data_IF_290618823717
#
_entry.id   IF_290618823717
#
_cell.length_a   1.000
_cell.length_b   1.000
_cell.length_c   1.000
_cell.angle_alpha   90.00
_cell.angle_beta   90.00
_cell.angle_gamma   90.00
#
_symmetry.space_group_name_H-M   'P 1'
#
loop_
_entity.id
_entity.type
_entity.pdbx_description
1 polymer ?
#
# COMPACT_ATOMS: atom_id res chain seq x y z
N UNK A 1 -2.63 -4.79 19.13
CA UNK A 1 -2.20 -5.93 17.95
C UNK A 1 -0.64 -6.27 19.15
N UNK A 2 -0.85 -7.82 18.86
CA UNK A 2 0.71 -8.48 18.95
C UNK A 2 1.82 -7.75 18.67
N UNK A 3 3.42 -7.55 19.39
CA UNK A 3 4.80 -7.06 18.72
C UNK A 3 4.73 -7.89 17.31
N UNK A 4 4.89 -7.18 16.19
CA UNK A 4 5.43 -8.32 15.37
C UNK A 4 6.67 -7.84 14.59
N UNK A 5 7.57 -7.49 15.97
CA UNK A 5 8.83 -7.75 16.28
C UNK A 5 9.33 -8.27 17.54
N UNK A 6 10.02 -9.09 17.78
CA UNK A 6 10.68 -9.13 19.05
C UNK A 6 11.75 -7.81 19.37
N UNK A 7 11.64 -7.51 21.15
CA UNK A 7 12.90 -7.05 21.18
C UNK A 7 14.10 -7.56 20.90
N UNK A 8 15.27 -6.07 20.65
CA UNK A 8 16.50 -6.71 20.66
C UNK A 8 17.29 -7.51 21.77
N UNK A 9 17.98 -8.21 22.09
CA UNK A 9 18.74 -8.32 22.77
C UNK A 9 19.49 -7.71 23.34
N UNK A 10 19.71 -7.08 24.24
CA UNK A 10 20.30 -6.00 25.55
C UNK A 10 21.84 -6.21 25.81
N UNK A 11 21.90 -7.43 25.93
CA UNK A 11 23.54 -7.97 26.62
C UNK A 11 24.19 -7.87 25.04
N UNK A 12 24.47 -7.50 24.09
CA UNK A 12 25.02 -6.66 23.38
C UNK A 12 25.88 -5.64 23.54
N UNK A 13 27.95 -5.78 23.07
CA UNK A 13 28.32 -4.90 23.38
C UNK A 13 27.79 -3.46 22.61
N UNK A 14 27.79 -2.45 23.26
CA UNK A 14 27.51 -0.79 22.72
C UNK A 14 28.53 -0.56 21.56
N UNK A 15 27.80 -0.43 20.12
CA UNK A 15 28.95 0.34 19.10
C UNK A 15 29.43 1.49 19.39
N UNK A 16 30.54 1.94 19.36
CA UNK A 16 31.04 2.84 19.36
C UNK A 16 31.58 3.64 18.12
N UNK A 17 31.65 4.97 18.09
CA UNK A 17 31.55 5.55 16.21
C UNK A 17 33.20 5.20 15.91
N UNK A 18 34.05 5.06 16.24
CA UNK A 18 35.24 4.55 16.38
C UNK A 18 35.37 3.06 15.71
N UNK A 19 34.54 2.36 16.13
CA UNK A 19 34.52 0.82 15.72
C UNK A 19 33.67 0.60 14.49
N UNK A 20 32.24 1.44 14.53
CA UNK A 20 31.45 1.85 13.02
C UNK A 20 32.87 2.45 11.92
N UNK A 21 33.02 3.50 12.08
CA UNK A 21 33.96 3.90 11.46
C UNK A 21 35.06 3.11 10.38
N UNK A 22 36.12 2.12 11.50
CA UNK A 22 36.69 1.47 11.05
C UNK A 22 35.96 0.17 10.03
N UNK A 23 34.48 -0.21 10.67
CA UNK A 23 33.84 -1.36 9.42
C UNK A 23 33.66 -1.12 8.55
N UNK A 24 33.04 0.59 8.00
CA UNK A 24 32.66 1.12 7.28
C UNK A 24 34.04 1.57 5.92
N UNK A 25 35.49 1.74 6.56
CA UNK A 25 36.69 2.20 6.12
C UNK A 25 36.89 1.30 4.60
N UNK A 26 36.39 0.46 5.21
CA UNK A 26 36.76 -0.61 3.73
C UNK A 26 35.52 -0.74 2.08
N UNK A 27 34.36 -0.98 2.43
CA UNK A 27 33.40 -0.91 1.93
C UNK A 27 32.75 0.41 1.18
N UNK A 28 33.12 1.47 2.04
CA UNK A 28 33.04 2.72 1.29
C UNK A 28 34.11 3.43 0.16
N UNK A 29 35.22 2.91 0.54
CA UNK A 29 36.38 2.77 -0.63
C UNK A 29 36.29 1.88 -1.44
N UNK A 30 35.07 1.46 -2.03
CA UNK A 30 34.92 0.51 -2.79
C UNK A 30 34.47 1.10 -4.01
N UNK A 31 35.16 1.18 -5.04
CA UNK A 31 34.70 2.35 -6.52
C UNK A 31 33.22 1.69 -7.19
N UNK A 32 33.14 0.92 -7.15
CA UNK A 32 31.69 0.29 -6.77
C UNK A 32 30.41 0.58 -7.10
N UNK A 33 30.34 1.61 -5.78
CA UNK A 33 29.11 2.33 -4.96
C UNK A 33 29.67 3.86 -5.92
N UNK A 34 30.43 4.15 -7.10
CA UNK A 34 30.07 4.88 -7.64
C UNK A 34 30.33 6.81 -6.93
N UNK A 35 30.41 7.60 -7.54
CA UNK A 35 31.03 8.94 -6.75
C UNK A 35 29.97 9.73 -5.82
N UNK A 36 28.95 8.86 -5.67
CA UNK A 36 28.25 9.66 -4.22
C UNK A 36 27.29 8.87 -3.51
N UNK A 37 27.80 8.89 -2.00
CA UNK A 37 27.02 7.63 -1.20
C UNK A 37 27.02 8.73 -0.08
N UNK A 38 25.78 8.57 0.12
CA UNK A 38 25.07 9.43 1.48
C UNK A 38 25.03 8.27 2.70
N UNK A 39 25.51 8.59 3.73
CA UNK A 39 25.47 6.96 4.43
C UNK A 39 25.08 7.80 6.16
N UNK A 40 24.52 7.49 7.40
CA UNK A 40 23.81 7.66 8.41
C UNK A 40 23.51 6.56 9.30
N UNK A 41 24.56 6.35 10.36
CA UNK A 41 24.30 5.66 11.31
C UNK A 41 23.99 5.57 12.57
N UNK A 42 22.99 5.16 12.94
CA UNK A 42 22.43 5.87 14.70
C UNK A 42 22.37 4.72 15.65
N UNK A 43 22.91 4.44 17.19
CA UNK A 43 22.32 3.66 17.83
C UNK A 43 21.38 3.85 18.01
N UNK A 44 20.25 2.46 17.75
CA UNK A 44 18.37 2.99 17.29
C UNK A 44 18.39 2.76 19.09
N UNK A 45 19.05 2.69 20.21
CA UNK A 45 18.21 2.90 21.50
C UNK A 45 18.77 4.31 22.44
N UNK A 46 19.69 5.03 21.75
CA UNK A 46 19.64 6.26 22.37
C UNK A 46 19.39 7.36 21.21
N UNK A 47 19.24 7.08 20.27
CA UNK A 47 19.87 8.08 19.11
C UNK A 47 20.94 9.39 18.93
N UNK A 48 22.03 7.94 19.37
CA UNK A 48 23.32 8.77 18.78
C UNK A 48 24.12 8.69 17.46
N UNK A 49 24.22 9.65 16.87
CA UNK A 49 24.93 9.38 15.93
C UNK A 49 26.16 8.77 16.04
N UNK A 50 26.58 7.70 15.64
CA UNK A 50 27.69 6.66 15.27
C UNK A 50 28.52 7.51 14.24
N UNK A 51 28.01 7.87 12.81
CA UNK A 51 28.55 8.22 11.62
C UNK A 51 27.86 8.08 10.89
N UNK A 52 28.51 9.35 10.00
CA UNK A 52 27.49 10.14 8.98
C UNK A 52 28.63 10.59 7.44
N UNK A 53 28.39 10.37 6.15
CA UNK A 53 28.91 10.63 5.68
C UNK A 53 28.09 11.22 4.00
N UNK A 54 27.85 12.38 4.05
CA UNK A 54 27.39 13.44 2.92
C UNK A 54 25.73 12.90 3.10
N UNK A 55 25.10 12.90 4.69
CA UNK A 55 24.04 11.99 5.13
C UNK A 55 22.49 12.98 4.96
N UNK A 56 23.02 14.36 4.72
CA UNK A 56 22.01 15.68 4.20
C UNK A 56 22.00 15.60 3.08
N UNK A 57 22.71 14.67 1.85
CA UNK A 57 22.19 15.46 0.46
C UNK A 57 21.22 14.60 0.17
N UNK A 58 20.58 15.12 -1.12
CA UNK A 58 19.44 14.57 -1.20
C UNK A 58 19.64 13.29 -2.34
N UNK A 59 18.86 11.89 -2.26
CA UNK A 59 19.09 10.84 -2.77
C UNK A 59 17.76 10.33 -3.77
N UNK A 60 17.72 10.00 -4.84
CA UNK A 60 16.54 9.21 -5.10
C UNK A 60 16.11 7.88 -4.40
N UNK A 61 15.36 7.49 -3.42
CA UNK A 61 15.41 6.93 -1.99
C UNK A 61 15.06 5.42 -2.71
N UNK A 62 14.32 5.06 -4.17
CA UNK A 62 13.85 4.24 -5.11
C UNK A 62 12.89 3.91 -3.69
N UNK A 63 13.29 2.40 -3.66
CA UNK A 63 12.41 1.33 -2.55
C UNK A 63 12.25 2.04 -1.14
N UNK A 64 13.01 2.63 -0.63
CA UNK A 64 13.34 3.04 0.83
C UNK A 64 12.19 4.15 0.94
N UNK A 65 11.91 4.62 0.22
CA UNK A 65 10.34 5.33 0.24
C UNK A 65 9.34 4.54 0.67
N UNK A 66 9.37 3.63 0.71
CA UNK A 66 8.01 2.87 1.76
C UNK A 66 8.12 3.18 2.95
N UNK A 67 9.47 3.28 3.33
CA UNK A 67 9.27 3.82 4.76
C UNK A 67 8.40 4.61 4.83
N UNK A 68 8.68 5.80 4.94
CA UNK A 68 7.62 6.90 4.54
C UNK A 68 6.50 6.91 4.47
N UNK A 69 6.03 6.24 3.40
CA UNK A 69 4.69 5.75 3.08
C UNK A 69 4.43 4.91 4.05
N UNK A 70 4.50 4.15 4.35
CA UNK A 70 4.04 3.25 5.54
C UNK A 70 4.12 3.65 7.05
N UNK A 71 5.31 4.55 7.14
CA UNK A 71 5.01 5.45 8.54
C UNK A 71 3.68 5.89 8.35
N UNK A 72 3.56 6.98 7.31
CA UNK A 72 2.53 7.99 7.28
C UNK A 72 0.97 7.20 7.34
N UNK A 73 0.77 6.00 6.67
CA UNK A 73 -0.22 5.11 6.56
C UNK A 73 -0.36 4.67 8.19
N UNK A 74 0.53 4.48 8.86
CA UNK A 74 0.35 3.40 10.13
C UNK A 74 -0.18 5.01 11.02
N UNK A 75 0.66 5.89 11.33
CA UNK A 75 0.29 7.51 11.92
C UNK A 75 -1.34 7.81 11.54
N UNK A 76 -1.92 7.42 10.15
CA UNK A 76 -3.06 8.15 9.39
C UNK A 76 -3.94 7.18 10.09
N UNK A 77 -4.36 6.17 9.85
CA UNK A 77 -5.29 4.78 9.90
C UNK A 77 -4.79 4.12 11.15
N UNK A 78 -3.96 3.76 11.47
CA UNK A 78 -3.77 3.32 12.92
C UNK A 78 -3.14 1.97 12.09
N UNK A 79 -2.34 0.78 12.88
CA UNK A 79 -2.14 -0.49 12.60
C UNK A 79 -3.47 -1.76 12.25
N UNK A 80 -4.32 -1.08 12.97
CA UNK A 80 -5.65 -1.94 12.83
C UNK A 80 -6.89 -1.55 11.64
N UNK A 81 -6.60 -0.80 10.90
CA UNK A 81 -6.94 -0.22 9.79
C UNK A 81 -7.32 -1.45 8.78
N UNK A 82 -8.68 -1.46 8.08
CA UNK A 82 -8.96 -2.09 7.40
C UNK A 82 -9.64 -1.82 6.02
N UNK A 83 -9.10 -2.33 4.93
CA UNK A 83 -9.57 -1.84 3.89
C UNK A 83 -10.82 -2.72 3.22
N UNK A 84 -11.93 -1.80 3.24
CA UNK A 84 -13.40 -2.46 2.85
C UNK A 84 -14.24 -2.58 2.21
N UNK A 85 -13.90 -3.63 1.33
CA UNK A 85 -14.88 -4.39 -0.17
C UNK A 85 -16.41 -4.26 0.26
N UNK A 86 -17.52 -3.98 -0.29
CA UNK A 86 -18.78 -4.02 -0.01
C UNK A 86 -19.75 -4.58 -0.97
N UNK A 87 -20.61 -5.51 -1.20
CA UNK A 87 -21.97 -5.35 -2.10
C UNK A 87 -23.28 -4.89 -1.60
N UNK A 88 -23.68 -3.72 -2.59
CA UNK A 88 -25.19 -3.12 -2.02
C UNK A 88 -25.91 -3.57 -2.99
N UNK A 89 -27.27 -2.92 -2.70
CA UNK A 89 -28.29 -2.99 -3.64
C UNK A 89 -28.14 -1.81 -4.59
N UNK A 90 -28.34 -2.28 -6.24
CA UNK A 90 -28.50 -1.08 -7.29
C UNK A 90 -29.66 -0.49 -7.34
N UNK A 91 -29.99 0.69 -8.56
CA UNK A 91 -30.77 1.71 -8.51
C UNK A 91 -32.00 0.30 -8.90
N UNK A 92 -31.74 -0.35 -9.86
CA UNK A 92 -32.88 -1.74 -10.28
C UNK A 92 -33.33 -2.54 -9.59
N UNK A 93 -34.33 -3.03 -9.08
CA UNK A 93 -34.40 -4.80 -8.51
C UNK A 93 -33.30 -5.85 -9.25
N UNK A 94 -32.92 -6.77 -8.56
CA UNK A 94 -32.15 -7.47 -8.83
C UNK A 94 -30.51 -7.12 -9.44
N UNK A 95 -29.86 -5.68 -8.95
CA UNK A 95 -28.77 -4.98 -9.40
C UNK A 95 -28.19 -4.86 -8.06
N UNK A 96 -26.68 -5.45 -8.54
CA UNK A 96 -26.05 -5.06 -7.26
C UNK A 96 -24.31 -4.00 -7.65
N UNK A 97 -23.97 -3.33 -6.63
CA UNK A 97 -22.80 -2.47 -6.26
C UNK A 97 -21.78 -3.25 -6.00
N UNK A 98 -20.68 -3.88 -6.56
CA UNK A 98 -19.59 -3.86 -5.73
C UNK A 98 -18.80 -2.22 -5.48
N UNK A 99 -18.85 -2.09 -4.48
CA UNK A 99 -17.81 -1.00 -4.34
C UNK A 99 -16.55 -1.21 -3.49
N UNK A 100 -15.17 -0.86 -4.24
CA UNK A 100 -14.15 -1.07 -3.79
C UNK A 100 -13.70 -0.25 -3.05
N UNK A 101 -13.25 -1.26 -1.77
CA UNK A 101 -12.62 -0.20 -0.67
C UNK A 101 -10.95 0.02 -0.53
N UNK A 102 -10.50 -0.17 -1.40
CA UNK A 102 -8.93 -0.46 -1.72
C UNK A 102 -7.84 -1.50 -1.40
N UNK A 103 -8.89 -1.95 -0.99
CA UNK A 103 -8.26 -3.00 -0.50
C UNK A 103 -7.10 -4.14 -1.41
N UNK A 104 -5.70 -3.86 -1.25
CA UNK A 104 -4.75 -4.80 -1.72
C UNK A 104 -4.94 -5.98 -2.04
N UNK A 105 -5.37 -6.82 -0.89
CA UNK A 105 -5.01 -8.70 -0.58
C UNK A 105 -6.14 -8.99 -0.98
N UNK A 106 -7.29 -8.30 -1.48
CA UNK A 106 -8.58 -9.14 -1.88
C UNK A 106 -8.31 -10.14 -2.34
N UNK A 107 -9.10 -11.21 -2.57
CA UNK A 107 -9.01 -12.72 -3.21
C UNK A 107 -9.85 -12.82 -4.02
N UNK A 108 -10.13 -14.17 -4.82
CA UNK A 108 -10.95 -14.37 -5.81
C UNK A 108 -11.50 -15.46 -4.90
N UNK A 109 -10.22 -16.44 -4.65
CA UNK A 109 -10.90 -18.15 -3.89
C UNK A 109 -10.49 -18.04 -2.74
N UNK A 110 -10.14 -19.14 -1.93
CA UNK A 110 -9.23 -18.99 -0.86
C UNK A 110 -7.97 -19.40 -1.00
N UNK A 111 -7.41 -19.36 -2.52
CA UNK A 111 -6.15 -19.80 -2.70
C UNK A 111 -5.69 -18.40 -3.41
N UNK A 112 -5.63 -17.53 -2.41
CA UNK A 112 -5.09 -16.04 -2.56
C UNK A 112 -3.74 -16.42 -1.85
N UNK A 113 -3.02 -15.20 -2.15
CA UNK A 113 -1.72 -15.33 -1.78
C UNK A 113 -1.12 -14.90 0.17
N UNK A 114 -2.57 -13.87 0.61
CA UNK A 114 -2.10 -13.73 1.45
C UNK A 114 -3.44 -14.16 2.76
N UNK A 115 -2.79 -14.77 3.47
CA UNK A 115 -3.48 -16.02 4.56
C UNK A 115 -4.83 -15.38 5.10
N UNK A 116 -5.75 -15.43 5.42
CA UNK A 116 -6.75 -14.63 6.24
C UNK A 116 -7.38 -13.62 5.02
N UNK A 117 -6.83 -13.30 3.70
CA UNK A 117 -7.96 -12.47 2.94
C UNK A 117 -9.72 -12.28 2.81
N UNK A 118 -9.52 -11.16 2.60
CA UNK A 118 -10.73 -11.16 1.74
C UNK A 118 -11.32 -11.63 0.99
N UNK A 119 -12.84 -12.34 0.26
CA UNK A 119 -12.20 -12.98 -1.37
C UNK A 119 -14.12 -13.24 -1.66
N UNK A 120 -14.10 -13.29 -3.03
CA UNK A 120 -14.88 -12.33 -3.77
C UNK A 120 -15.75 -13.63 -4.21
N UNK A 121 -15.27 -14.96 -3.54
CA UNK A 121 -16.67 -16.18 -3.56
C UNK A 121 -17.19 -16.16 -2.43
N UNK A 122 -16.39 -15.64 -1.06
CA UNK A 122 -17.60 -15.44 -0.16
C UNK A 122 -18.54 -14.42 0.07
N UNK A 123 -17.94 -12.96 -0.48
CA UNK A 123 -19.12 -12.21 -0.67
C UNK A 123 -19.92 -12.67 -2.23
N UNK A 124 -19.82 -13.35 -2.81
CA UNK A 124 -20.87 -13.34 -3.87
C UNK A 124 -21.84 -14.75 -3.07
N UNK A 125 -21.67 -14.95 -2.48
CA UNK A 125 -22.39 -16.06 -1.54
C UNK A 125 -23.89 -15.25 -0.68
N UNK A 126 -22.70 -14.16 0.15
CA UNK A 126 -23.69 -13.46 1.03
C UNK A 126 -24.63 -12.86 0.29
N UNK A 127 -23.91 -11.86 -1.28
CA UNK A 127 -24.61 -11.28 -2.44
C UNK A 127 -26.29 -12.80 -2.46
N UNK A 128 -25.90 -13.78 -2.90
CA UNK A 128 -26.94 -14.68 -3.41
C UNK A 128 -28.25 -14.92 -2.11
N UNK A 129 -27.51 -15.42 -0.86
CA UNK A 129 -28.38 -15.28 0.32
C UNK A 129 -29.37 -14.41 0.69
N UNK A 130 -28.49 -12.93 0.14
CA UNK A 130 -29.47 -11.33 0.38
C UNK A 130 -30.45 -11.48 -0.60
N UNK A 131 -30.20 -12.04 -1.92
CA UNK A 131 -31.40 -12.15 -2.95
C UNK A 131 -32.04 -13.10 -3.05
N UNK A 132 -32.27 -14.21 -1.79
CA UNK A 132 -33.13 -15.59 -1.71
C UNK A 132 -33.00 -16.33 -2.96
N UNK A 133 -32.07 -16.53 -3.38
CA UNK A 133 -31.58 -17.63 -4.20
C UNK A 133 -31.22 -17.23 -5.59
N UNK A 134 -32.17 -15.79 -5.84
CA UNK A 134 -32.31 -15.35 -7.54
C UNK A 134 -31.00 -14.59 -7.91
N UNK A 135 -30.42 -14.82 -8.69
CA UNK A 135 -29.39 -14.25 -9.55
C UNK A 135 -28.97 -13.12 -9.63
N UNK A 136 -28.18 -12.18 -9.38
CA UNK A 136 -27.86 -10.72 -9.90
C UNK A 136 -28.31 -10.30 -11.33
N UNK A 137 -29.31 -9.88 -11.43
CA UNK A 137 -29.68 -9.17 -13.00
C UNK A 137 -28.40 -8.60 -13.76
N UNK A 138 -27.64 -7.82 -12.69
CA UNK A 138 -26.53 -6.55 -13.13
C UNK A 138 -25.66 -6.65 -12.12
N UNK A 139 -24.35 -6.81 -12.45
CA UNK A 139 -23.21 -6.44 -11.54
C UNK A 139 -22.55 -5.17 -11.81
N UNK A 140 -22.51 -3.71 -10.99
CA UNK A 140 -21.70 -2.64 -11.14
C UNK A 140 -20.88 -2.77 -10.12
N UNK A 141 -19.79 -2.03 -10.71
CA UNK A 141 -18.07 -2.30 -10.37
C UNK A 141 -18.34 -0.31 -10.08
N UNK A 142 -18.31 0.21 -8.48
CA UNK A 142 -18.09 1.08 -8.55
C UNK A 142 -16.44 0.94 -7.53
N UNK A 143 -15.91 1.60 -8.30
CA UNK A 143 -13.90 2.29 -7.91
C UNK A 143 -13.78 3.73 -8.11
N UNK A 144 -14.84 4.88 -7.67
CA UNK A 144 -14.56 6.29 -7.68
C UNK A 144 -14.00 6.32 -6.60
N UNK A 145 -13.56 5.58 -5.49
CA UNK A 145 -13.23 5.77 -4.20
C UNK A 145 -11.43 6.38 -4.75
N UNK A 146 -10.73 5.84 -5.48
CA UNK A 146 -9.63 6.36 -6.00
C UNK A 146 -10.04 7.29 -7.28
N UNK A 147 -9.42 8.76 -7.65
CA UNK A 147 -9.79 9.69 -8.67
C UNK A 147 -7.76 9.70 -9.25
N UNK A 148 -7.63 10.48 -10.48
CA UNK A 148 -6.74 10.54 -11.10
C UNK A 148 -5.99 9.44 -11.66
N UNK A 149 -4.40 9.89 -12.11
CA UNK A 149 -3.91 8.92 -12.85
C UNK A 149 -3.63 7.89 -12.41
N UNK A 150 -3.92 6.79 -13.14
CA UNK A 150 -4.11 5.03 -12.92
C UNK A 150 -2.74 4.78 -12.62
N UNK A 151 -1.24 5.25 -13.20
CA UNK A 151 0.08 5.57 -12.87
C UNK A 151 0.68 6.75 -11.71
N UNK A 152 1.59 6.31 -11.47
CA UNK A 152 2.45 7.44 -11.16
C UNK A 152 3.20 8.60 -12.35
N UNK A 153 3.08 9.67 -11.75
CA UNK A 153 3.49 11.03 -12.94
C UNK A 153 4.49 10.29 -14.02
N UNK A 154 5.61 9.95 -12.91
CA UNK A 154 7.16 10.09 -13.22
C UNK A 154 7.56 8.54 -13.80
N UNK A 155 6.21 7.68 -14.29
CA UNK A 155 6.86 6.07 -14.71
C UNK A 155 6.69 6.71 -16.05
N UNK A 156 7.93 6.11 -16.30
CA UNK A 156 8.39 5.62 -18.02
C UNK A 156 7.52 4.74 -19.05
N UNK A 157 6.98 5.20 -19.94
CA UNK A 157 5.96 4.50 -20.79
C UNK A 157 6.85 2.89 -21.20
N UNK A 158 6.44 1.85 -20.88
CA UNK A 158 6.25 0.55 -21.45
C UNK A 158 7.10 -0.72 -20.46
N UNK A 159 7.28 0.37 -18.99
CA UNK A 159 8.01 -1.02 -17.90
C UNK A 159 6.66 -2.11 -17.78
N UNK A 160 6.93 -3.22 -17.70
CA UNK A 160 6.03 -4.41 -17.42
C UNK A 160 4.98 -4.10 -16.46
N UNK A 161 3.89 -4.68 -16.46
CA UNK A 161 2.38 -4.33 -15.55
C UNK A 161 2.89 -5.33 -14.16
N UNK A 162 3.66 -5.87 -14.13
CA UNK A 162 3.89 -6.61 -12.72
C UNK A 162 5.34 -5.36 -12.21
N UNK A 163 5.65 -4.57 -12.60
CA UNK A 163 6.10 -3.28 -11.97
C UNK A 163 5.17 -2.42 -11.57
N UNK A 164 4.08 -2.36 -12.58
CA UNK A 164 3.13 -1.20 -12.99
C UNK A 164 1.72 -1.76 -12.37
N UNK A 165 1.25 -2.13 -11.62
CA UNK A 165 -0.03 -1.96 -11.07
C UNK A 165 -0.83 -0.86 -10.86
N UNK A 166 -2.02 -0.73 -11.77
CA UNK A 166 -2.96 0.37 -11.70
C UNK A 166 -3.26 0.74 -10.87
N UNK A 167 -3.15 1.80 -10.26
CA UNK A 167 -4.39 2.36 -8.90
C UNK A 167 -5.48 2.25 -9.48
N UNK A 168 -6.78 1.73 -9.06
CA UNK A 168 -7.58 1.44 -9.74
C UNK A 168 -8.39 2.84 -9.60
N UNK A 169 -8.72 3.19 -10.78
CA UNK A 169 -10.27 4.23 -10.91
C UNK A 169 -10.40 3.50 -12.41
N UNK A 170 -12.32 3.39 -12.02
CA UNK A 170 -12.96 3.05 -13.14
C UNK A 170 -12.35 2.24 -14.65
N UNK A 171 -13.29 1.47 -15.14
CA UNK A 171 -13.14 1.00 -16.44
C UNK A 171 -13.73 2.39 -17.52
N UNK A 172 -12.78 2.67 -18.05
CA UNK A 172 -12.95 3.65 -19.22
C UNK A 172 -13.79 3.07 -20.21
N UNK A 173 -15.52 3.52 -19.69
CA UNK A 173 -16.73 3.61 -20.90
C UNK A 173 -17.79 4.38 -19.92
N UNK A 174 -18.43 5.71 -20.62
CA UNK A 174 -19.75 6.52 -20.53
C UNK A 174 -19.96 7.45 -19.99
N UNK A 175 -19.67 8.57 -20.08
CA UNK A 175 -20.01 9.95 -20.18
C UNK A 175 -21.74 9.89 -20.67
N UNK A 176 -22.88 10.54 -20.43
CA UNK A 176 -22.33 12.00 -19.62
C UNK A 176 -23.28 11.88 -18.48
N UNK A 177 -23.32 12.94 -17.56
CA UNK A 177 -24.05 13.90 -16.22
C UNK A 177 -25.32 13.29 -16.18
N UNK A 178 -25.79 12.94 -15.12
CA UNK A 178 -26.88 13.67 -14.26
C UNK A 178 -26.96 14.55 -13.47
N UNK A 179 -27.03 15.65 -13.56
CA UNK A 179 -27.64 17.05 -12.55
C UNK A 179 -28.71 16.66 -12.35
N UNK A 180 -29.20 16.15 -11.40
CA UNK A 180 -30.44 16.51 -11.08
C UNK A 180 -30.60 15.61 -9.77
N UNK A 181 -30.16 16.07 -8.27
CA UNK A 181 -31.61 15.79 -7.08
C UNK A 181 -30.65 16.64 -6.28
N UNK A 182 -31.29 18.00 -5.84
CA UNK A 182 -31.40 19.02 -4.96
C UNK A 182 -32.08 18.28 -3.79
N UNK A 183 -32.06 18.35 -2.55
CA UNK A 183 -33.11 18.03 -1.86
C UNK A 183 -34.28 18.84 -1.58
N UNK A 184 -35.09 18.59 -1.91
CA UNK A 184 -36.36 19.83 -1.48
C UNK A 184 -36.64 19.05 -0.26
N UNK A 185 -36.54 20.09 0.89
CA UNK A 185 -37.29 20.03 2.47
C UNK A 185 -36.97 18.47 3.45
#
# INVERSE_FOLDING_TARGET
>A
PSPVLAAAPTDGPVPSADSVAAALSGPLADSRLGGHVGIQVVDAATGQKLFGRDETDAAVPASTMKLVTTTAVLATLGPAAQLRTRAVAGANPGEVVLVGGGDPTLAVTANGSYPGAARLDDLAGQVKKALGGVPPTKVIVDASLFTGPTIGPNWEPGRPRTARRPRTSSPARHSPACSACRPRR
#
